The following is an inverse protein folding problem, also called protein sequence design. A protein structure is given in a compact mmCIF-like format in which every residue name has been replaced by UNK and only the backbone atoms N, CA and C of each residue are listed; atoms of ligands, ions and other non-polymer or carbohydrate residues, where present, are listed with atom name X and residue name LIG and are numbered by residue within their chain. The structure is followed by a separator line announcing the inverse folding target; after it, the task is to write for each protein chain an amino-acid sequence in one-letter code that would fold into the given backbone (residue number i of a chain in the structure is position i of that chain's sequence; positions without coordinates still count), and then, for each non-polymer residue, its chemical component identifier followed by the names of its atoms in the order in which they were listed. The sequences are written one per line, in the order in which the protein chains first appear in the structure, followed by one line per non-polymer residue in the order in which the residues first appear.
data_IF_501543236222
#
_entry.id   IF_501543236222
#
_cell.length_a   1.000
_cell.length_b   1.000
_cell.length_c   1.000
_cell.angle_alpha   90.00
_cell.angle_beta   90.00
_cell.angle_gamma   90.00
#
_symmetry.space_group_name_H-M   'P 1'
#
loop_
_entity.id
_entity.type
_entity.pdbx_description
1 polymer ?
#
# COMPACT_ATOMS: atom_id res chain seq x y z
N UNK A 1 -12.09 67.28 10.37
CA UNK A 1 -12.25 66.29 8.43
C UNK A 1 -11.71 64.84 8.68
N UNK A 2 -12.45 64.33 7.84
CA UNK A 2 -12.53 62.83 8.44
C UNK A 2 -11.26 61.81 8.14
N UNK A 3 -10.69 60.98 9.11
CA UNK A 3 -9.55 59.94 9.02
C UNK A 3 -10.24 59.32 8.17
N UNK A 4 -9.23 58.44 6.76
CA UNK A 4 -9.15 57.66 6.21
C UNK A 4 -7.81 56.92 5.84
N UNK A 5 -7.44 56.17 6.83
CA UNK A 5 -6.16 55.61 5.76
C UNK A 5 -6.68 53.93 5.44
N UNK A 6 -6.46 54.30 4.56
CA UNK A 6 -6.68 52.83 3.14
C UNK A 6 -5.31 52.14 3.34
N UNK A 7 -5.50 51.13 4.33
CA UNK A 7 -4.20 50.46 4.59
C UNK A 7 -4.28 49.11 3.16
N UNK A 8 -3.68 49.03 2.33
CA UNK A 8 -3.77 48.38 1.22
C UNK A 8 -3.65 46.79 2.01
N UNK A 9 -4.05 45.95 1.90
CA UNK A 9 -4.28 44.48 2.44
C UNK A 9 -4.59 43.97 1.49
N UNK A 10 -3.49 43.74 0.26
CA UNK A 10 -3.62 42.76 -0.53
C UNK A 10 -2.70 41.99 -1.06
N UNK A 11 -1.91 41.17 -0.56
CA UNK A 11 -0.21 40.95 -0.98
C UNK A 11 -0.49 39.14 -0.07
N UNK A 12 -1.09 38.68 0.25
CA UNK A 12 -1.38 37.06 0.49
C UNK A 12 -2.03 36.38 -0.41
N UNK A 13 -2.21 36.48 -1.41
CA UNK A 13 -2.90 35.29 -2.50
C UNK A 13 -1.64 34.75 -3.08
N UNK A 14 -0.60 34.69 -2.85
CA UNK A 14 0.49 33.65 -3.71
C UNK A 14 0.87 33.05 -2.80
N UNK A 15 0.63 32.64 -1.71
CA UNK A 15 1.49 31.15 -1.37
C UNK A 15 0.68 30.11 -0.86
N UNK A 16 -0.62 29.99 -1.47
CA UNK A 16 -1.27 28.87 -1.54
C UNK A 16 -1.20 27.65 -3.06
N UNK A 17 0.16 27.79 -3.59
CA UNK A 17 0.20 26.93 -4.85
C UNK A 17 1.88 26.34 -4.38
N UNK A 18 1.45 25.38 -3.18
CA UNK A 18 2.30 24.18 -2.85
C UNK A 18 1.08 22.92 -2.89
N UNK A 19 1.29 22.93 -4.53
CA UNK A 19 0.75 21.54 -4.93
C UNK A 19 2.13 20.43 -3.63
N UNK A 20 1.68 20.11 -2.96
CA UNK A 20 1.86 18.84 -2.08
C UNK A 20 2.33 17.63 -3.26
N UNK A 21 3.30 18.04 -3.83
CA UNK A 21 3.80 16.27 -4.34
C UNK A 21 3.68 15.22 -3.28
N UNK A 22 2.29 14.24 -3.37
CA UNK A 22 2.34 13.29 -3.13
C UNK A 22 3.57 12.63 -3.19
N UNK A 23 4.55 12.20 -2.26
CA UNK A 23 5.45 11.15 -2.47
C UNK A 23 5.18 9.48 -2.24
N UNK A 24 5.05 9.12 -3.49
CA UNK A 24 4.86 7.51 -3.48
C UNK A 24 5.74 6.79 -3.77
N UNK A 25 5.81 5.84 -2.08
CA UNK A 25 6.65 4.47 -1.83
C UNK A 25 6.12 3.56 -2.45
N UNK A 26 6.91 2.57 -2.51
CA UNK A 26 6.74 1.57 -3.09
C UNK A 26 7.53 0.18 -2.58
N UNK A 27 6.68 -1.13 -2.01
CA UNK A 27 7.39 -1.92 -1.17
C UNK A 27 6.54 -3.17 -1.26
N UNK A 28 7.51 -4.47 -1.73
CA UNK A 28 6.88 -5.74 -1.14
C UNK A 28 6.46 -6.21 -0.15
N UNK A 29 5.05 -6.85 0.27
CA UNK A 29 4.99 -7.65 0.98
C UNK A 29 4.36 -9.39 0.83
N UNK A 30 5.38 -9.79 1.70
CA UNK A 30 5.22 -10.96 1.62
C UNK A 30 3.93 -11.74 2.64
N UNK A 31 3.26 -12.66 1.58
CA UNK A 31 2.08 -13.16 1.95
C UNK A 31 2.10 -14.81 2.32
N UNK A 32 2.28 -15.37 3.33
CA UNK A 32 2.11 -17.10 3.33
C UNK A 32 0.82 -17.27 3.64
N UNK A 33 0.58 -18.47 3.36
CA UNK A 33 -0.87 -19.36 3.50
C UNK A 33 -0.99 -20.71 3.21
N UNK A 34 -1.79 -21.52 3.47
CA UNK A 34 -2.04 -22.95 3.11
C UNK A 34 -3.29 -23.74 2.99
N UNK A 35 -3.42 -24.41 2.51
CA UNK A 35 -4.30 -25.24 1.79
C UNK A 35 -4.23 -26.74 1.61
N UNK A 36 -5.33 -27.35 1.12
CA UNK A 36 -5.59 -28.54 0.57
C UNK A 36 -4.89 -28.82 -1.02
N UNK A 37 -4.91 -28.04 -1.76
CA UNK A 37 -4.50 -27.46 -2.95
C UNK A 37 -3.73 -26.35 -3.03
N UNK A 38 -2.90 -26.47 -4.36
CA UNK A 38 -2.09 -25.20 -4.94
C UNK A 38 -2.98 -24.08 -4.38
N UNK A 39 -4.33 -23.88 -5.22
CA UNK A 39 -5.18 -22.93 -5.90
C UNK A 39 -5.08 -22.50 -4.17
N UNK A 40 -5.92 -22.86 -2.99
CA UNK A 40 -6.06 -23.12 -1.90
C UNK A 40 -4.93 -22.22 -1.08
N UNK A 41 -3.72 -22.71 -1.25
CA UNK A 41 -2.30 -21.82 -0.46
C UNK A 41 -2.22 -20.68 -1.43
N UNK A 42 -2.38 -20.26 -2.67
CA UNK A 42 -2.38 -19.66 -3.05
C UNK A 42 -3.16 -18.23 -2.77
N UNK A 43 -4.25 -18.37 -2.89
CA UNK A 43 -5.45 -18.02 -2.00
C UNK A 43 -5.23 -16.94 -0.78
N UNK A 44 -4.81 -17.57 -0.43
CA UNK A 44 -5.01 -17.61 1.21
C UNK A 44 -3.44 -17.06 1.63
N UNK A 45 -2.11 -17.16 0.68
CA UNK A 45 -1.17 -16.06 0.88
C UNK A 45 -1.11 -14.73 0.24
N UNK A 46 -1.68 -14.76 -0.87
CA UNK A 46 -2.02 -13.41 -1.67
C UNK A 46 -2.95 -12.76 -0.41
N UNK A 47 -4.73 -13.39 0.22
CA UNK A 47 -5.15 -12.65 0.71
C UNK A 47 -4.00 -12.00 1.83
N UNK A 48 -3.25 -13.03 2.27
CA UNK A 48 -2.25 -12.03 3.92
C UNK A 48 -1.72 -11.06 3.31
N UNK A 49 -1.10 -11.34 1.63
CA UNK A 49 -0.22 -9.83 1.44
C UNK A 49 -1.18 -8.52 1.40
N UNK A 50 -2.31 -9.26 0.58
CA UNK A 50 -3.05 -7.55 0.28
C UNK A 50 -3.95 -7.01 1.98
N UNK A 51 -4.37 -7.64 2.75
CA UNK A 51 -4.48 -7.42 3.62
C UNK A 51 -3.34 -6.83 4.95
N UNK A 52 -1.97 -7.04 4.50
CA UNK A 52 -0.67 -6.51 4.87
C UNK A 52 -0.73 -4.67 4.21
N UNK A 53 -0.92 -4.95 3.30
CA UNK A 53 -0.60 -3.88 2.46
C UNK A 53 -1.75 -3.22 2.85
N UNK A 54 -3.03 -3.35 2.44
CA UNK A 54 -3.96 -2.57 3.12
C UNK A 54 -4.24 -2.03 4.67
N UNK A 55 -3.45 -2.93 6.05
CA UNK A 55 -3.35 -2.26 6.77
C UNK A 55 -2.17 -1.58 6.90
N UNK A 56 -1.38 -1.22 6.33
CA UNK A 56 -0.33 -0.25 6.21
C UNK A 56 -0.73 0.84 5.14
N UNK A 57 -2.17 1.48 5.06
CA UNK A 57 -2.60 2.45 4.33
C UNK A 57 -2.06 1.98 2.47
N UNK A 58 -1.74 1.14 2.16
CA UNK A 58 -1.42 0.88 0.87
C UNK A 58 -2.28 0.44 0.15
N UNK A 59 -1.94 0.86 -1.31
CA UNK A 59 -2.56 0.09 -2.16
C UNK A 59 -2.03 -0.55 -3.00
N UNK A 60 -2.29 -2.21 -3.08
CA UNK A 60 -1.68 -3.70 -3.83
C UNK A 60 -1.83 -2.82 -5.12
N UNK A 61 -0.84 -3.62 -5.64
CA UNK A 61 -0.55 -3.97 -7.02
C UNK A 61 -1.21 -5.07 -7.60
N UNK A 62 -0.67 -5.10 -8.92
CA UNK A 62 -1.53 -6.46 -9.71
C UNK A 62 -0.64 -6.93 -9.65
N UNK A 63 0.50 -7.17 -9.26
CA UNK A 63 1.56 -8.07 -9.68
C UNK A 63 2.24 -8.93 -8.83
N UNK A 64 2.16 -10.09 -8.64
CA UNK A 64 1.87 -11.05 -7.59
C UNK A 64 3.06 -12.42 -8.04
N UNK A 65 4.11 -12.52 -7.22
CA UNK A 65 5.14 -13.30 -7.26
C UNK A 65 4.98 -14.65 -6.94
N UNK A 66 4.96 -15.43 -7.07
CA UNK A 66 5.33 -16.67 -6.10
C UNK A 66 6.28 -16.73 -5.60
N UNK A 67 6.78 -16.84 -4.57
CA UNK A 67 8.30 -16.71 -4.07
C UNK A 67 8.63 -18.74 -4.00
N UNK A 68 7.73 -18.99 -3.12
CA UNK A 68 7.58 -20.58 -2.90
C UNK A 68 6.63 -21.41 -2.77
N UNK A 69 6.58 -22.47 -2.70
CA UNK A 69 5.86 -23.38 -2.65
C UNK A 69 6.39 -24.89 -1.64
N UNK A 70 6.11 -25.27 -1.03
CA UNK A 70 5.88 -26.30 -0.32
C UNK A 70 5.16 -27.39 0.38
N UNK A 71 5.83 -28.88 0.81
CA UNK A 71 4.33 -29.57 1.53
C UNK A 71 5.19 -29.49 2.98
N UNK A 72 3.82 -29.45 3.79
CA UNK A 72 4.39 -29.68 4.95
C UNK A 72 4.15 -30.86 5.78
N UNK A 73 5.56 -31.46 5.88
CA UNK A 73 5.16 -33.51 6.42
C UNK A 73 4.53 -33.37 7.30
N UNK A 74 4.58 -32.77 7.98
CA UNK A 74 3.70 -32.99 9.25
C UNK A 74 2.37 -32.69 9.33
N UNK A 75 1.53 -32.14 8.73
CA UNK A 75 0.33 -31.66 7.87
C UNK A 75 0.11 -32.27 6.80
N UNK A 76 0.98 -32.36 5.94
CA UNK A 76 0.22 -33.15 4.16
C UNK A 76 -0.11 -31.39 2.96
N UNK A 77 -0.20 -30.36 4.15
CA UNK A 77 -0.66 -29.20 3.49
C UNK A 77 0.00 -28.55 2.24
N UNK A 78 -0.15 -27.69 1.74
CA UNK A 78 0.49 -27.08 0.89
C UNK A 78 0.81 -26.09 1.46
N UNK A 79 1.90 -25.29 1.12
CA UNK A 79 2.50 -24.26 1.79
C UNK A 79 2.56 -23.38 0.39
N UNK A 80 2.12 -21.92 0.87
CA UNK A 80 2.98 -20.78 -0.35
C UNK A 80 3.44 -19.82 0.22
N UNK A 81 4.21 -19.02 -0.48
CA UNK A 81 4.39 -17.70 0.21
C UNK A 81 4.65 -17.14 -0.94
N UNK A 82 4.11 -15.64 -0.82
CA UNK A 82 4.07 -14.61 -2.23
C UNK A 82 4.47 -13.19 -1.85
N UNK A 83 5.00 -12.66 -2.83
CA UNK A 83 5.40 -11.34 -2.85
C UNK A 83 4.22 -10.76 -3.80
N UNK A 84 3.75 -9.58 -3.39
CA UNK A 84 2.76 -8.27 -3.13
C UNK A 84 3.85 -7.00 -3.35
N UNK A 85 3.33 -6.26 -4.69
CA UNK A 85 3.70 -5.04 -4.66
C UNK A 85 3.03 -4.04 -4.03
N UNK A 86 3.17 -3.24 -3.41
CA UNK A 86 2.19 -1.93 -2.49
C UNK A 86 3.19 -0.78 -2.77
N UNK A 87 1.86 0.38 -2.98
CA UNK A 87 2.27 1.60 -2.30
C UNK A 87 1.58 2.74 -1.25
N UNK A 88 2.61 3.65 -1.14
CA UNK A 88 1.63 4.40 0.09
C UNK A 88 1.68 5.48 -0.89
N UNK A 89 0.76 6.65 -0.53
CA UNK A 89 0.87 8.14 -1.24
C UNK A 89 1.21 9.02 0.28
N UNK A 90 2.74 9.87 0.64
CA UNK A 90 2.43 10.77 1.80
C UNK A 90 1.90 12.46 1.47
#
# INVERSE_FOLDING_TARGET
MKTRTITGVLLLAALSSTAAFAARHHYDVVGEGYGRTQQEALEYAERAAYEQCYNNWGQAGQELTVLAEWVDPATGYIHMRVSLGCTVDD
#
